data_IF_703869488983
#
_entry.id   IF_703869488983
#
_cell.length_a   1.000
_cell.length_b   1.000
_cell.length_c   1.000
_cell.angle_alpha   90.00
_cell.angle_beta   90.00
_cell.angle_gamma   90.00
#
_symmetry.space_group_name_H-M   'P 1'
#
loop_
_entity.id
_entity.type
_entity.pdbx_description
1 polymer ?
#
# COMPACT_ATOMS: atom_id res chain seq x y z
N UNK A 1 -1.67 -13.26 24.12
CA UNK A 1 -2.51 -12.60 23.49
C UNK A 1 -4.02 -12.43 23.50
N UNK A 2 -4.84 -13.07 23.46
CA UNK A 2 -6.02 -13.52 24.46
C UNK A 2 -5.99 -13.23 25.97
N UNK A 3 -5.01 -13.67 26.40
CA UNK A 3 -5.22 -12.96 27.93
C UNK A 3 -5.13 -11.27 27.68
N UNK A 4 -3.98 -10.85 27.50
CA UNK A 4 -3.52 -9.79 27.51
C UNK A 4 -4.68 -8.93 26.92
N UNK A 5 -5.52 -9.64 26.29
CA UNK A 5 -6.75 -8.37 25.74
C UNK A 5 -7.57 -8.87 26.68
N UNK A 6 -7.77 -9.45 27.48
CA UNK A 6 -8.59 -10.38 28.70
C UNK A 6 -8.65 -9.03 29.94
N UNK A 7 -7.67 -9.27 29.89
CA UNK A 7 -7.02 -8.26 31.10
C UNK A 7 -6.60 -6.71 31.26
N UNK A 8 -7.63 -6.12 29.33
CA UNK A 8 -7.71 -5.26 29.31
C UNK A 8 -6.22 -3.81 29.51
N UNK A 9 -5.43 -4.78 28.66
CA UNK A 9 -4.25 -3.98 28.66
C UNK A 9 -4.30 -2.66 26.90
N UNK A 10 -3.36 -1.97 27.79
CA UNK A 10 -3.85 -0.68 26.55
C UNK A 10 -3.44 -1.07 25.32
N UNK A 11 -2.54 -2.35 24.90
CA UNK A 11 -2.33 -2.14 23.40
C UNK A 11 -1.66 -3.69 23.72
N UNK A 12 -2.20 -4.80 22.86
CA UNK A 12 -1.80 -6.07 22.62
C UNK A 12 -1.26 -6.20 21.34
N UNK A 13 -0.29 -6.56 21.06
CA UNK A 13 0.39 -7.01 19.71
C UNK A 13 0.87 -8.66 19.86
N UNK A 14 0.33 -9.24 18.98
CA UNK A 14 -0.11 -10.70 18.55
C UNK A 14 1.31 -11.25 17.62
N UNK A 15 2.27 -11.40 18.03
CA UNK A 15 3.28 -11.83 16.51
C UNK A 15 2.73 -13.36 15.99
N UNK A 16 2.67 -13.36 14.70
CA UNK A 16 2.88 -14.81 14.26
C UNK A 16 3.42 -15.53 13.28
N UNK A 17 3.86 -16.67 13.72
CA UNK A 17 4.78 -17.13 12.99
C UNK A 17 4.32 -18.06 11.53
N UNK A 18 3.46 -18.19 11.47
CA UNK A 18 2.70 -19.21 10.31
C UNK A 18 1.38 -18.77 10.59
N UNK A 19 0.64 -18.30 8.94
CA UNK A 19 -0.56 -18.37 8.46
C UNK A 19 -1.25 -19.02 8.28
N UNK A 20 -2.15 -19.77 9.25
CA UNK A 20 -2.31 -21.04 8.90
C UNK A 20 -3.72 -21.03 8.16
N UNK A 21 -4.47 -19.78 8.83
CA UNK A 21 -5.63 -19.42 7.77
C UNK A 21 -6.15 -17.93 8.50
N UNK A 22 -6.31 -16.72 7.67
CA UNK A 22 -6.81 -15.64 7.91
C UNK A 22 -8.41 -15.42 8.23
N UNK A 23 -8.64 -16.38 7.98
CA UNK A 23 -10.20 -16.22 8.57
C UNK A 23 -10.93 -16.51 9.60
N UNK A 24 -9.36 -17.42 10.59
CA UNK A 24 -9.75 -17.80 12.01
C UNK A 24 -9.07 -16.64 12.96
N UNK A 25 -8.11 -15.72 12.16
CA UNK A 25 -7.26 -14.67 12.87
C UNK A 25 -8.55 -13.51 13.17
N UNK A 26 -9.49 -12.95 12.45
CA UNK A 26 -9.93 -12.37 11.95
C UNK A 26 -11.15 -12.44 13.27
N UNK A 27 -11.62 -13.60 13.57
CA UNK A 27 -12.75 -13.59 14.20
C UNK A 27 -12.17 -13.65 16.06
N UNK A 28 -10.76 -13.62 16.00
CA UNK A 28 -10.31 -14.11 17.55
C UNK A 28 -9.25 -12.11 17.89
N UNK A 29 -10.03 -11.60 19.13
CA UNK A 29 -9.27 -10.52 20.00
C UNK A 29 -8.14 -10.35 20.09
N UNK A 30 -7.09 -10.26 18.85
CA UNK A 30 -5.98 -10.66 19.07
C UNK A 30 -4.76 -9.19 19.34
N UNK A 31 -5.67 -8.31 18.79
CA UNK A 31 -5.28 -7.13 19.36
C UNK A 31 -4.26 -6.35 18.03
N UNK A 32 -3.16 -6.17 17.86
CA UNK A 32 -2.29 -5.48 16.42
C UNK A 32 -1.31 -7.13 15.49
N UNK A 33 -1.88 -7.77 14.83
CA UNK A 33 -0.99 -8.42 14.45
C UNK A 33 0.07 -8.14 13.43
N UNK A 34 1.16 -9.12 14.00
CA UNK A 34 2.54 -8.67 13.49
C UNK A 34 3.13 -10.09 12.94
N UNK A 35 3.31 -10.03 11.61
CA UNK A 35 3.99 -10.70 10.80
C UNK A 35 5.69 -10.89 10.19
N UNK A 36 6.54 -11.43 10.75
CA UNK A 36 7.98 -11.05 10.99
C UNK A 36 8.31 -11.35 9.01
N UNK A 37 7.55 -12.54 8.72
CA UNK A 37 7.84 -12.33 7.18
C UNK A 37 7.29 -11.53 6.25
N UNK A 38 6.51 -11.06 6.46
CA UNK A 38 6.13 -9.84 5.92
C UNK A 38 6.94 -8.69 6.34
N UNK A 39 7.22 -8.32 7.43
CA UNK A 39 8.15 -7.28 7.65
C UNK A 39 9.40 -7.16 6.61
N UNK A 40 10.18 -8.92 6.95
CA UNK A 40 11.43 -8.59 6.53
C UNK A 40 11.06 -8.58 4.45
N UNK A 41 9.69 -9.40 3.80
CA UNK A 41 9.71 -9.07 2.94
C UNK A 41 9.41 -7.80 2.18
N UNK A 42 8.71 -7.59 2.64
CA UNK A 42 8.22 -5.54 2.31
C UNK A 42 10.00 -4.64 2.94
N UNK A 43 10.51 -5.35 4.09
CA UNK A 43 11.77 -4.28 3.98
C UNK A 43 13.06 -5.13 2.45
N UNK A 44 12.88 -6.17 2.32
CA UNK A 44 13.56 -6.65 0.80
C UNK A 44 13.25 -6.15 -0.44
N UNK A 45 11.95 -6.13 -0.19
CA UNK A 45 11.27 -5.60 -1.85
C UNK A 45 11.39 -3.86 -1.53
N UNK A 46 11.64 -2.86 -0.29
CA UNK A 46 12.46 -2.08 -0.27
C UNK A 46 13.55 -1.82 -0.49
N UNK A 47 14.24 -2.27 -0.04
CA UNK A 47 15.75 -2.17 -0.80
C UNK A 47 16.38 -2.48 -1.95
N UNK A 48 15.63 -3.39 -2.74
CA UNK A 48 15.86 -3.73 -3.75
C UNK A 48 14.93 -2.36 -4.91
N UNK A 49 14.24 -2.10 -4.12
CA UNK A 49 13.99 -0.63 -5.31
C UNK A 49 14.14 0.16 -4.84
N UNK A 50 14.73 0.52 -4.21
CA UNK A 50 15.80 2.00 -3.66
C UNK A 50 17.47 1.67 -4.64
N UNK A 51 17.64 0.31 -4.23
CA UNK A 51 19.45 -0.17 -5.13
C UNK A 51 19.10 0.43 -6.53
N UNK A 52 17.78 -0.02 -7.12
CA UNK A 52 17.53 0.33 -8.40
C UNK A 52 16.97 1.81 -8.84
N UNK A 53 17.34 2.84 -7.85
CA UNK A 53 17.93 4.40 -8.16
C UNK A 53 16.71 4.92 -8.79
N UNK A 54 14.88 4.45 -8.80
CA UNK A 54 14.60 4.76 -9.50
C UNK A 54 13.48 6.16 -8.66
N UNK A 55 13.32 7.36 -8.83
CA UNK A 55 12.87 8.65 -8.53
C UNK A 55 11.30 7.95 -8.79
N UNK A 56 10.49 8.25 -7.75
CA UNK A 56 9.29 7.85 -7.43
C UNK A 56 8.65 6.16 -7.09
N UNK A 57 10.19 5.34 -6.54
CA UNK A 57 9.77 4.29 -6.06
C UNK A 57 8.37 4.24 -5.09
N UNK A 58 8.18 2.78 -5.01
CA UNK A 58 7.09 2.70 -4.11
C UNK A 58 7.70 2.08 -2.64
N UNK A 59 6.98 2.95 -1.72
CA UNK A 59 7.18 3.61 -0.36
C UNK A 59 6.96 1.95 0.46
N UNK A 60 5.75 1.54 0.33
CA UNK A 60 5.10 0.83 1.05
C UNK A 60 4.15 -0.50 0.18
N UNK A 61 4.33 -2.10 0.00
CA UNK A 61 3.53 -2.97 -0.67
C UNK A 61 3.01 -3.73 -0.05
N UNK A 62 1.32 -3.73 0.21
CA UNK A 62 1.03 -4.57 0.65
C UNK A 62 -0.56 -5.66 -0.48
N UNK A 63 0.10 -6.89 0.03
CA UNK A 63 -0.51 -8.15 -0.49
C UNK A 63 -1.51 -7.94 -0.25
N UNK A 64 -3.19 -7.71 -0.60
CA UNK A 64 -4.09 -8.01 -0.52
C UNK A 64 -5.01 -9.09 -0.92
N UNK A 65 -6.16 -9.42 -0.86
CA UNK A 65 -7.51 -10.09 -1.30
C UNK A 65 -6.91 -11.97 -1.24
N UNK A 66 -5.71 -12.61 -0.39
CA UNK A 66 -5.38 -13.64 -0.82
C UNK A 66 -4.21 -13.61 -1.84
N UNK A 67 -3.67 -12.67 -1.42
CA UNK A 67 -2.83 -12.63 -2.81
C UNK A 67 -2.88 -12.37 -4.54
N UNK A 68 -3.98 -11.79 -4.22
CA UNK A 68 -4.82 -11.78 -6.11
C UNK A 68 -4.79 -10.25 -6.04
N UNK A 69 -3.84 -9.64 -5.41
CA UNK A 69 -4.17 -7.56 -5.60
C UNK A 69 -3.07 -7.65 -4.77
N UNK A 70 -2.20 -6.62 -5.12
CA UNK A 70 -1.42 -5.52 -4.28
C UNK A 70 -1.39 -3.98 -4.06
N UNK A 71 -1.85 -3.97 -3.03
CA UNK A 71 -1.80 -1.79 -2.67
C UNK A 71 -0.40 -1.68 -2.47
N UNK A 72 -0.47 -0.82 -3.20
CA UNK A 72 1.00 -0.09 -3.31
C UNK A 72 1.08 1.22 -2.92
N UNK A 73 2.10 2.21 -2.27
CA UNK A 73 2.22 3.55 -1.79
C UNK A 73 3.14 4.03 -2.75
N UNK A 74 2.65 5.14 -3.35
CA UNK A 74 3.68 6.60 -3.61
C UNK A 74 3.88 7.42 -2.81
N UNK A 75 4.84 8.14 -3.17
CA UNK A 75 5.31 9.38 -3.08
C UNK A 75 5.10 9.84 -4.49
N UNK A 76 4.41 11.40 -4.79
CA UNK A 76 4.53 11.89 -5.37
C UNK A 76 5.55 12.91 -5.20
N UNK A 77 6.72 12.64 -6.79
CA UNK A 77 7.83 13.45 -6.69
C UNK A 77 7.91 14.91 -7.68
N UNK A 78 9.27 14.86 -7.70
CA UNK A 78 9.08 16.08 -9.64
C UNK A 78 9.16 15.32 -10.57
N UNK A 79 9.43 14.63 -10.92
CA UNK A 79 9.73 13.60 -11.36
C UNK A 79 8.11 12.50 -12.07
N UNK A 80 7.21 12.59 -11.28
CA UNK A 80 6.01 12.03 -11.90
C UNK A 80 5.03 12.78 -12.39
N UNK A 81 4.95 12.03 -13.32
CA UNK A 81 4.00 12.39 -14.76
C UNK A 81 2.60 13.06 -14.15
N UNK A 82 2.18 13.78 -15.23
CA UNK A 82 0.30 14.13 -15.03
C UNK A 82 0.14 15.26 -13.83
N UNK A 83 1.35 15.62 -13.07
CA UNK A 83 0.61 16.43 -11.72
C UNK A 83 0.30 18.12 -12.11
N UNK A 84 -1.17 17.58 -11.37
CA UNK A 84 -2.13 18.89 -11.41
C UNK A 84 -3.06 18.28 -12.32
N UNK A 85 -3.32 17.37 -13.64
CA UNK A 85 -3.86 17.03 -14.64
C UNK A 85 -5.05 15.93 -13.44
N UNK A 86 -6.23 16.22 -14.27
CA UNK A 86 -7.47 15.67 -13.23
C UNK A 86 -7.40 14.30 -13.82
N UNK A 87 -7.82 13.34 -13.02
CA UNK A 87 -7.31 11.44 -13.39
C UNK A 87 -8.37 11.56 -14.28
N UNK A 88 -9.55 11.86 -14.55
CA UNK A 88 -10.41 12.04 -15.95
C UNK A 88 -9.71 12.19 -17.48
N UNK A 89 -9.03 12.90 -17.10
CA UNK A 89 -8.17 13.60 -18.36
C UNK A 89 -6.79 12.26 -18.57
N UNK A 90 -6.63 11.80 -17.60
CA UNK A 90 -5.67 10.48 -17.92
C UNK A 90 -6.28 9.33 -17.65
N UNK A 91 -4.60 8.91 -18.76
CA UNK A 91 -5.31 7.27 -19.20
C UNK A 91 -4.46 6.36 -18.07
N UNK A 92 -4.87 5.60 -17.38
CA UNK A 92 -4.47 4.63 -16.51
C UNK A 92 -4.19 3.12 -17.13
N UNK A 93 -3.64 2.35 -17.07
CA UNK A 93 -3.08 1.20 -17.60
C UNK A 93 -4.72 0.41 -17.00
N UNK A 94 -4.90 -0.79 -17.86
CA UNK A 94 -6.20 -1.54 -17.13
C UNK A 94 -5.80 -2.36 -15.90
N UNK A 95 -6.84 -2.52 -15.22
CA UNK A 95 -6.35 -3.20 -13.96
C UNK A 95 -5.92 -2.35 -12.60
N UNK A 96 -5.20 -0.95 -13.00
CA UNK A 96 -4.68 -0.36 -11.75
C UNK A 96 -6.10 0.82 -11.36
N UNK A 97 -6.04 1.12 -10.15
CA UNK A 97 -6.65 2.00 -9.37
C UNK A 97 -6.44 3.11 -8.71
N UNK A 98 -6.34 4.11 -8.35
CA UNK A 98 -5.92 4.96 -7.37
C UNK A 98 -6.97 4.44 -6.55
N UNK A 99 -6.61 4.60 -5.21
CA UNK A 99 -7.49 4.36 -4.07
C UNK A 99 -8.04 5.26 -3.16
N UNK A 100 -6.39 5.76 -3.22
CA UNK A 100 -6.46 7.15 -1.85
C UNK A 100 -5.31 7.96 -2.51
N UNK A 101 -5.55 9.46 -1.91
CA UNK A 101 -4.89 10.53 -2.07
C UNK A 101 -4.77 11.15 -0.98
N UNK A 102 -3.23 11.07 -0.21
CA UNK A 102 -3.35 11.68 1.33
C UNK A 102 -2.20 13.34 0.85
N UNK A 103 -3.20 14.19 1.55
CA UNK A 103 -2.35 15.50 1.64
C UNK A 103 -2.56 15.58 3.22
N UNK A 104 -0.92 15.55 3.18
CA UNK A 104 -0.34 15.84 4.60
C UNK A 104 -1.51 14.63 5.43
N UNK A 105 -1.86 14.67 6.87
CA UNK A 105 -2.86 14.21 7.32
C UNK A 105 -4.33 14.00 6.74
N UNK A 106 -4.36 14.68 5.88
CA UNK A 106 -6.09 14.83 5.23
C UNK A 106 -5.97 13.24 4.13
N UNK A 107 -6.90 11.80 3.96
CA UNK A 107 -6.90 11.02 2.90
C UNK A 107 -7.88 11.38 2.30
N UNK A 108 -8.07 11.49 0.93
CA UNK A 108 -9.02 11.63 -0.14
C UNK A 108 -8.74 10.18 -0.81
N UNK A 109 -10.55 10.02 -0.96
CA UNK A 109 -11.04 8.92 -2.06
C UNK A 109 -10.93 9.68 -3.07
N UNK A 110 -9.73 9.66 -4.02
CA UNK A 110 -9.96 10.19 -5.69
C UNK A 110 -11.25 9.74 -6.23
N UNK A 111 -11.59 10.88 -6.71
CA UNK A 111 -12.67 11.20 -7.81
C UNK A 111 -11.70 11.77 -9.47
N UNK A 112 -12.98 11.74 -10.17
CA UNK A 112 -12.17 11.90 -11.71
C UNK A 112 -11.32 13.52 -11.80
N UNK A 113 -11.97 14.39 -10.83
CA UNK A 113 -11.92 15.87 -10.57
C UNK A 113 -10.31 16.02 -9.48
N UNK A 114 -10.38 14.76 -8.81
CA UNK A 114 -8.96 14.87 -7.94
C UNK A 114 -7.43 14.58 -9.29
N UNK A 115 -6.31 15.25 -8.51
CA UNK A 115 -5.05 15.34 -9.23
C UNK A 115 -4.03 15.16 -8.33
N UNK A 116 -2.73 14.61 -8.89
CA UNK A 116 -1.82 14.69 -8.16
C UNK A 116 -1.06 15.56 -7.55
N UNK A 117 -0.24 15.84 -6.48
CA UNK A 117 0.33 17.23 -6.27
C UNK A 117 2.25 16.85 -5.39
N UNK A 118 2.68 16.89 -6.26
CA UNK A 118 4.11 17.16 -5.43
C UNK A 118 3.92 16.69 -3.83
N UNK A 119 4.31 15.83 -3.21
CA UNK A 119 4.77 15.33 -1.54
C UNK A 119 3.39 14.62 -1.37
N UNK A 120 2.34 14.52 -2.44
CA UNK A 120 1.08 13.82 -2.05
C UNK A 120 1.58 12.38 -1.69
N UNK A 121 0.76 11.62 -0.91
CA UNK A 121 1.53 9.92 -0.98
C UNK A 121 -0.31 9.58 -1.81
N UNK A 122 0.11 8.42 -2.76
CA UNK A 122 -0.91 8.16 -3.36
C UNK A 122 -1.04 6.16 -3.32
N UNK A 123 -1.60 5.95 -3.09
CA UNK A 123 -2.14 4.33 -2.84
C UNK A 123 -3.12 3.95 -4.25
N UNK A 124 -2.66 3.07 -4.69
CA UNK A 124 -2.62 2.47 -5.74
C UNK A 124 -3.41 0.79 -5.35
N UNK A 125 -3.67 0.06 -6.65
CA UNK A 125 -4.56 -0.96 -6.18
C UNK A 125 -4.46 -1.37 -7.57
N UNK A 126 -3.20 -2.67 -7.83
CA UNK A 126 -3.12 -3.45 -8.98
C UNK A 126 -3.57 -4.80 -9.09
N UNK A 127 -3.94 -5.81 -9.81
CA UNK A 127 -3.69 -7.00 -10.00
C UNK A 127 -2.20 -7.37 -9.99
N UNK A 128 -2.28 -9.07 -9.44
CA UNK A 128 -1.00 -9.57 -9.11
C UNK A 128 0.08 -9.50 -10.60
N UNK A 129 -0.67 -9.52 -11.65
CA UNK A 129 -0.15 -9.55 -13.00
C UNK A 129 0.71 -8.34 -13.29
N UNK A 130 0.95 -7.83 -12.36
CA UNK A 130 1.31 -5.96 -13.33
C UNK A 130 2.25 -5.88 -12.31
N UNK A 131 3.34 -5.75 -13.03
CA UNK A 131 4.45 -4.99 -12.11
C UNK A 131 4.77 -3.72 -11.95
N UNK A 132 4.65 -3.23 -10.96
CA UNK A 132 4.45 -1.70 -10.74
C UNK A 132 6.03 -1.32 -10.04
N UNK A 133 6.75 -0.42 -10.25
CA UNK A 133 8.43 -0.23 -9.82
C UNK A 133 7.80 1.11 -9.11
N UNK A 134 7.55 1.97 -10.34
CA UNK A 134 7.19 3.91 -9.68
C UNK A 134 5.68 4.30 -10.79
N UNK A 135 5.67 5.20 -9.65
CA UNK A 135 3.85 5.93 -10.09
C UNK A 135 3.97 6.04 -11.68
N UNK A 136 4.95 6.17 -12.65
CA UNK A 136 4.54 7.01 -13.67
C UNK A 136 4.42 5.53 -14.35
N UNK A 137 4.49 4.34 -13.91
CA UNK A 137 4.50 2.90 -14.38
C UNK A 137 2.81 2.40 -14.87
N UNK A 138 1.86 3.50 -14.27
CA UNK A 138 0.55 3.25 -13.78
C UNK A 138 0.00 3.95 -15.05
N UNK A 139 0.67 4.96 -15.99
CA UNK A 139 0.00 5.47 -17.42
C UNK A 139 0.34 4.85 -18.53
N UNK A 140 -0.44 4.64 -19.38
CA UNK A 140 -0.27 4.25 -20.51
C UNK A 140 0.49 5.15 -21.75
#
# INVERSE_FOLDING_TARGET
>A
SLFGNSCKVPQVITKLGRLTSNRVLDTLPLGSIMSPKELCCNSIVRYVRAVKNQAGAAQAIHVIADGQAEAIEFIVDENTLHCGEPLKEIRLKKNIRVVSISRGVKFEIPNGDSYFTRGNVVIIVTGRNEVIYQLNDIFE
#
